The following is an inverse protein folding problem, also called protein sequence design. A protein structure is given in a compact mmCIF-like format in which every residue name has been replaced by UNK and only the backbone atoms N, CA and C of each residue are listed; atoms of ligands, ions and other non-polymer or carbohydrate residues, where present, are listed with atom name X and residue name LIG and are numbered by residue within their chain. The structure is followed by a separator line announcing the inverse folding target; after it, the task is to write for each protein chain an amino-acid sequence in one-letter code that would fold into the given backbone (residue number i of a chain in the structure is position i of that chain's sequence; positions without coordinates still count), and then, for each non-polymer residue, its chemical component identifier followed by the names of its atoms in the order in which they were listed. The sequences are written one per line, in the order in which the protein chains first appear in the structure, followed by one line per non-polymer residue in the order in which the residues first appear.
data_IF_956806970292
#
_entry.id   IF_956806970292
#
_cell.length_a   1.000
_cell.length_b   1.000
_cell.length_c   1.000
_cell.angle_alpha   90.00
_cell.angle_beta   90.00
_cell.angle_gamma   90.00
#
_symmetry.space_group_name_H-M   'P 1'
#
loop_
_entity.id
_entity.type
_entity.pdbx_description
1 polymer ?
#
# COMPACT_ATOMS: atom_id res chain seq x y z
N UNK A 1 20.85 -20.72 28.70
CA UNK A 1 19.95 -20.75 27.47
C UNK A 1 20.52 -19.99 26.35
N UNK A 2 20.56 -20.32 25.05
CA UNK A 2 21.02 -20.18 23.87
C UNK A 2 20.53 -18.70 23.64
N UNK A 3 20.86 -17.62 23.45
CA UNK A 3 20.38 -16.52 23.04
C UNK A 3 19.27 -16.81 21.63
N UNK A 4 17.97 -16.30 21.72
CA UNK A 4 17.43 -15.74 20.45
C UNK A 4 17.85 -15.84 19.02
N UNK A 5 18.02 -16.01 18.07
CA UNK A 5 18.41 -16.08 16.63
C UNK A 5 17.86 -15.45 16.09
N UNK A 6 18.01 -14.36 14.96
CA UNK A 6 17.65 -13.81 14.18
C UNK A 6 18.24 -14.16 13.07
N UNK A 7 16.95 -14.25 12.05
CA UNK A 7 17.01 -15.23 10.61
C UNK A 7 16.29 -15.02 9.40
N UNK A 8 16.75 -15.04 8.55
CA UNK A 8 15.45 -13.89 7.06
C UNK A 8 14.74 -15.27 6.92
N UNK A 9 13.69 -14.75 6.45
CA UNK A 9 12.26 -15.47 6.11
C UNK A 9 12.58 -16.22 4.97
N UNK A 10 12.75 -17.72 4.69
CA UNK A 10 12.99 -18.17 3.07
C UNK A 10 11.49 -17.94 2.74
N UNK A 11 11.57 -18.84 1.71
CA UNK A 11 10.08 -18.93 1.00
C UNK A 11 9.25 -20.73 2.05
N UNK A 12 10.26 -20.98 2.06
CA UNK A 12 9.91 -22.94 3.09
C UNK A 12 9.97 -21.81 4.52
N UNK A 13 9.91 -21.17 5.21
CA UNK A 13 9.62 -20.61 6.45
C UNK A 13 8.09 -19.50 6.55
N UNK A 14 7.25 -19.46 5.42
CA UNK A 14 6.73 -18.68 5.18
C UNK A 14 5.19 -19.02 5.97
N UNK A 15 4.46 -20.13 5.90
CA UNK A 15 3.72 -20.17 6.18
C UNK A 15 3.79 -20.61 7.74
N UNK A 16 4.94 -21.34 8.71
CA UNK A 16 5.42 -21.07 9.84
C UNK A 16 5.61 -19.43 10.73
N UNK A 17 5.61 -18.94 9.91
CA UNK A 17 5.56 -17.55 10.01
C UNK A 17 4.19 -16.88 9.67
N UNK A 18 3.75 -16.98 8.53
CA UNK A 18 2.22 -16.35 8.56
C UNK A 18 0.78 -17.23 9.55
N UNK A 19 1.68 -18.65 10.44
CA UNK A 19 0.95 -19.34 10.91
C UNK A 19 0.74 -18.25 12.81
N UNK A 20 1.93 -17.63 12.55
CA UNK A 20 2.91 -17.19 14.00
C UNK A 20 2.12 -15.85 14.28
N UNK A 21 2.02 -14.98 12.58
CA UNK A 21 1.12 -13.64 12.31
C UNK A 21 0.28 -13.82 12.70
N UNK A 22 -1.01 -14.88 12.19
CA UNK A 22 -2.39 -15.03 12.71
C UNK A 22 -2.71 -15.32 13.94
N UNK A 23 -2.05 -16.20 15.07
CA UNK A 23 -2.15 -16.18 16.26
C UNK A 23 -1.97 -14.82 16.96
N UNK A 24 -0.64 -14.22 16.73
CA UNK A 24 -0.25 -13.59 17.87
C UNK A 24 -0.24 -11.45 17.20
N UNK A 25 -1.06 -11.35 15.85
CA UNK A 25 -0.98 -10.22 15.29
C UNK A 25 -2.53 -9.75 14.90
N UNK A 26 -3.51 -10.43 14.23
CA UNK A 26 -4.15 -10.37 14.21
C UNK A 26 -5.01 -12.03 13.40
N UNK A 27 -6.01 -12.38 14.11
CA UNK A 27 -6.66 -13.89 13.82
C UNK A 27 -7.94 -13.35 12.83
N UNK A 28 -8.02 -12.19 12.19
CA UNK A 28 -8.87 -11.65 11.08
C UNK A 28 -8.52 -12.13 9.63
N UNK A 29 -7.16 -12.53 9.69
CA UNK A 29 -6.24 -13.42 8.97
C UNK A 29 -5.97 -14.18 8.81
N UNK A 30 -5.81 -15.72 8.40
CA UNK A 30 -5.45 -17.15 8.14
C UNK A 30 -3.85 -16.56 7.62
N UNK A 31 -3.36 -17.87 7.75
CA UNK A 31 -1.70 -17.81 7.37
C UNK A 31 -1.65 -17.91 5.73
N UNK A 32 -2.53 -18.51 5.07
CA UNK A 32 -2.50 -18.40 3.56
C UNK A 32 -2.82 -16.89 3.39
N UNK A 33 -3.85 -15.91 3.50
CA UNK A 33 -4.16 -14.77 3.19
C UNK A 33 -2.69 -14.36 3.60
N UNK A 34 -2.25 -13.91 4.96
CA UNK A 34 -0.97 -13.48 5.28
C UNK A 34 0.60 -13.85 4.10
N UNK A 35 0.05 -15.04 4.12
CA UNK A 35 1.56 -15.27 2.55
C UNK A 35 1.00 -14.86 1.36
N UNK A 36 -0.07 -14.88 1.10
CA UNK A 36 -0.17 -13.97 -0.19
C UNK A 36 0.20 -13.12 -0.85
N UNK A 37 0.28 -12.06 0.28
CA UNK A 37 1.05 -11.10 0.92
C UNK A 37 2.86 -10.93 0.19
N UNK A 38 3.42 -11.80 1.19
CA UNK A 38 4.31 -11.85 0.93
C UNK A 38 5.05 -12.85 -0.16
N UNK A 39 4.07 -13.52 -1.32
CA UNK A 39 4.54 -14.39 -2.09
C UNK A 39 4.31 -13.27 -3.59
N UNK A 40 4.15 -11.76 -3.49
CA UNK A 40 4.01 -11.36 -4.52
C UNK A 40 5.44 -10.75 -5.05
N UNK A 41 5.38 -11.54 -6.66
CA UNK A 41 6.32 -11.00 -7.74
C UNK A 41 6.60 -9.88 -8.19
N UNK A 42 6.48 -8.86 -7.23
CA UNK A 42 7.03 -7.53 -7.90
C UNK A 42 8.30 -6.83 -7.85
N UNK A 43 9.19 -8.04 -7.60
CA UNK A 43 10.74 -7.91 -7.87
C UNK A 43 10.86 -9.92 -7.93
N UNK A 44 12.22 -10.19 -8.94
CA UNK A 44 12.12 -11.42 -9.25
C UNK A 44 13.37 -11.75 -8.51
N UNK A 45 14.36 -11.06 -7.63
CA UNK A 45 15.37 -11.67 -6.98
C UNK A 45 15.56 -10.87 -5.40
N UNK A 46 13.89 -11.31 -5.05
CA UNK A 46 13.69 -11.24 -3.48
C UNK A 46 14.57 -11.69 -2.55
N UNK A 47 15.38 -10.76 -1.43
CA UNK A 47 16.19 -11.31 -0.54
C UNK A 47 15.57 -12.59 0.33
N UNK A 48 14.17 -12.02 0.54
CA UNK A 48 13.72 -12.75 1.64
C UNK A 48 12.38 -12.47 2.07
N UNK A 49 11.29 -12.82 2.78
CA UNK A 49 10.25 -12.41 3.34
C UNK A 49 9.92 -11.03 4.41
N UNK A 50 11.23 -11.22 5.14
CA UNK A 50 11.56 -10.59 6.68
C UNK A 50 12.32 -11.14 7.38
N UNK A 51 12.13 -11.01 8.77
CA UNK A 51 13.45 -11.66 9.28
C UNK A 51 12.50 -12.47 10.83
N UNK A 52 12.63 -13.23 10.84
CA UNK A 52 12.48 -14.09 12.56
C UNK A 52 13.46 -13.75 13.36
N UNK A 53 12.74 -13.86 14.68
CA UNK A 53 13.32 -14.02 15.82
C UNK A 53 13.20 -15.63 16.27
N UNK A 54 13.82 -16.58 16.44
CA UNK A 54 13.74 -17.73 16.72
C UNK A 54 14.55 -18.17 18.21
N UNK A 55 13.59 -18.65 19.39
CA UNK A 55 13.85 -19.48 20.27
C UNK A 55 13.78 -21.28 20.10
N UNK A 56 14.67 -21.79 20.73
CA UNK A 56 14.73 -23.19 20.56
C UNK A 56 13.89 -23.90 19.40
N UNK A 57 13.79 -22.98 18.26
CA UNK A 57 13.18 -24.14 16.94
C UNK A 57 11.79 -22.90 16.44
N UNK A 58 11.58 -22.18 17.41
CA UNK A 58 10.10 -21.75 17.70
C UNK A 58 10.49 -20.12 17.15
N UNK A 59 9.51 -19.59 15.87
CA UNK A 59 8.88 -18.70 16.01
C UNK A 59 8.65 -17.85 17.28
N UNK A 60 9.32 -17.05 17.77
CA UNK A 60 8.87 -16.02 18.90
C UNK A 60 8.67 -14.57 18.54
N UNK A 61 9.00 -13.95 17.04
CA UNK A 61 8.54 -12.96 16.82
C UNK A 61 9.41 -12.70 15.31
N UNK A 62 8.75 -11.60 14.78
CA UNK A 62 9.29 -11.52 13.21
C UNK A 62 8.71 -9.79 12.90
N UNK A 63 9.46 -9.91 11.73
CA UNK A 63 8.82 -8.49 11.12
C UNK A 63 8.69 -8.77 9.49
N UNK A 64 7.94 -8.24 8.96
CA UNK A 64 7.15 -9.04 7.20
C UNK A 64 8.15 -7.59 6.38
N UNK A 65 8.49 -8.40 5.49
CA UNK A 65 8.99 -7.25 4.38
C UNK A 65 8.35 -7.61 2.61
N UNK A 66 7.43 -6.58 1.76
CA UNK A 66 7.25 -7.07 0.82
C UNK A 66 8.31 -6.10 -0.28
N UNK A 67 8.74 -6.53 -1.13
CA UNK A 67 9.93 -6.25 -2.27
C UNK A 67 9.16 -5.89 -3.19
N UNK A 68 9.87 -4.59 -3.64
CA UNK A 68 9.15 -4.60 -5.28
C UNK A 68 10.56 -3.55 -6.22
N UNK A 69 10.06 -3.29 -7.73
CA UNK A 69 10.96 -2.96 -8.31
C UNK A 69 9.95 -1.77 -9.17
N UNK A 70 10.41 -0.24 -8.96
CA UNK A 70 9.42 0.65 -9.68
C UNK A 70 10.38 1.41 -10.56
N UNK A 71 10.01 2.26 -11.95
CA UNK A 71 10.31 3.38 -11.98
C UNK A 71 9.96 4.33 -11.62
N UNK A 72 10.50 5.43 -11.35
CA UNK A 72 10.74 6.64 -10.52
C UNK A 72 11.44 7.31 -10.94
N UNK A 73 11.12 8.73 -11.63
CA UNK A 73 11.65 9.19 -12.30
C UNK A 73 12.48 9.46 -13.22
N UNK A 74 12.44 7.93 -14.40
CA UNK A 74 13.04 7.60 -14.83
C UNK A 74 13.87 6.19 -14.70
N UNK A 75 14.70 6.17 -13.28
CA UNK A 75 15.20 5.24 -12.93
C UNK A 75 14.72 4.01 -12.36
N UNK A 76 14.80 2.92 -12.10
CA UNK A 76 14.53 2.04 -11.49
C UNK A 76 14.81 2.16 -9.62
N UNK A 77 13.86 2.19 -9.17
CA UNK A 77 14.45 1.87 -7.89
C UNK A 77 13.39 0.58 -7.06
N UNK A 78 14.74 0.27 -5.99
CA UNK A 78 13.81 -0.95 -5.57
C UNK A 78 13.40 -0.42 -4.11
N UNK A 79 12.67 -1.08 -3.73
CA UNK A 79 11.84 -0.86 -2.69
C UNK A 79 11.85 -2.11 -1.41
N UNK A 80 11.94 -2.22 -0.30
CA UNK A 80 11.60 -2.88 1.24
C UNK A 80 10.09 -2.21 1.75
N UNK A 81 9.15 -2.54 1.35
CA UNK A 81 8.36 -2.27 2.62
C UNK A 81 7.86 -3.27 3.59
N UNK A 82 8.11 -2.44 4.91
CA UNK A 82 7.86 -3.22 6.08
C UNK A 82 6.49 -3.62 6.40
N UNK A 83 6.10 -4.84 7.09
CA UNK A 83 5.02 -4.80 6.98
C UNK A 83 4.91 -5.96 8.24
N UNK A 84 3.83 -5.97 8.95
CA UNK A 84 3.36 -6.97 10.27
C UNK A 84 4.21 -7.18 11.31
N UNK A 85 4.85 -6.65 12.01
CA UNK A 85 5.75 -6.61 12.75
C UNK A 85 5.29 -6.84 14.09
N UNK A 86 5.46 -8.52 14.50
CA UNK A 86 4.78 -8.84 15.63
C UNK A 86 5.88 -9.65 16.62
N UNK A 87 6.39 -9.16 18.06
CA UNK A 87 6.99 -10.39 18.76
C UNK A 87 6.23 -10.30 20.36
N UNK A 88 7.12 -11.50 20.27
CA UNK A 88 5.86 -11.63 21.77
C UNK A 88 6.67 -11.37 23.07
N UNK A 89 6.49 -10.79 24.04
CA UNK A 89 6.13 -10.00 25.22
C UNK A 89 7.73 -10.34 25.73
N UNK A 90 7.87 -11.63 25.80
CA UNK A 90 9.16 -11.90 26.56
C UNK A 90 9.94 -11.76 25.75
N UNK A 91 9.95 -11.31 24.59
CA UNK A 91 10.89 -11.01 23.88
C UNK A 91 11.38 -9.67 22.65
N UNK A 92 10.57 -8.65 23.49
CA UNK A 92 10.13 -7.72 23.03
C UNK A 92 11.66 -6.81 22.55
N UNK A 93 12.52 -6.76 23.84
CA UNK A 93 13.54 -6.44 24.26
C UNK A 93 14.31 -6.83 22.51
N UNK A 94 14.39 -7.58 21.93
CA UNK A 94 14.90 -8.20 20.45
C UNK A 94 14.16 -7.42 19.22
N UNK A 95 12.93 -6.88 19.40
CA UNK A 95 12.44 -6.21 18.17
C UNK A 95 13.09 -5.24 17.45
N UNK A 96 14.00 -4.50 18.14
CA UNK A 96 14.90 -3.46 17.42
C UNK A 96 15.69 -4.03 16.55
N UNK A 97 16.59 -5.10 16.99
CA UNK A 97 16.98 -6.43 16.23
C UNK A 97 16.56 -6.63 15.08
N UNK A 98 15.48 -6.68 14.90
CA UNK A 98 14.56 -7.22 13.92
C UNK A 98 14.80 -6.03 12.57
N UNK A 99 14.07 -4.57 12.91
CA UNK A 99 13.92 -3.50 12.87
C UNK A 99 15.53 -3.33 12.00
N UNK A 100 16.52 -3.22 12.19
CA UNK A 100 17.99 -3.19 12.05
C UNK A 100 18.24 -4.19 10.90
N UNK A 101 17.81 -5.61 11.34
CA UNK A 101 18.05 -6.58 10.20
C UNK A 101 17.44 -6.15 8.95
N UNK A 102 16.09 -5.82 9.02
CA UNK A 102 15.56 -5.64 7.46
C UNK A 102 16.19 -3.84 6.91
N UNK A 103 16.46 -2.85 7.71
CA UNK A 103 17.31 -1.71 7.18
C UNK A 103 18.51 -1.79 6.97
N UNK A 104 19.11 -2.72 7.10
CA UNK A 104 20.58 -2.98 7.21
C UNK A 104 20.74 -3.08 5.28
N UNK A 105 19.99 -4.42 5.02
CA UNK A 105 19.39 -4.47 3.68
C UNK A 105 19.96 -3.32 2.65
N UNK A 106 21.36 -3.03 1.72
CA UNK A 106 21.90 -2.40 1.05
C UNK A 106 20.80 -2.75 -0.46
N UNK A 107 20.86 -1.71 -0.73
CA UNK A 107 20.51 -0.93 -2.08
C UNK A 107 18.83 -1.11 -2.31
N UNK A 108 18.10 -0.79 -1.50
CA UNK A 108 16.20 -0.54 -1.09
C UNK A 108 15.73 0.12 -0.20
N UNK A 109 14.99 1.28 -0.76
CA UNK A 109 14.33 2.38 -0.05
C UNK A 109 13.08 1.58 0.78
N UNK A 110 13.38 2.11 2.32
CA UNK A 110 12.11 1.46 3.05
C UNK A 110 11.31 2.34 3.75
N UNK A 111 9.98 1.88 3.43
CA UNK A 111 8.56 2.01 4.05
C UNK A 111 8.00 1.36 5.06
N UNK A 112 7.31 2.11 5.43
CA UNK A 112 5.56 1.44 6.80
C UNK A 112 5.12 2.36 6.25
N UNK A 113 3.74 2.06 5.94
CA UNK A 113 2.35 3.09 5.17
C UNK A 113 1.27 2.61 6.34
N UNK A 114 1.41 1.65 6.85
CA UNK A 114 0.87 1.49 8.59
C UNK A 114 0.94 1.40 9.58
N UNK A 115 1.78 1.85 10.25
CA UNK A 115 2.90 1.86 11.57
C UNK A 115 1.97 1.80 12.64
N UNK A 116 2.00 1.33 13.69
CA UNK A 116 1.46 1.69 14.82
C UNK A 116 2.41 3.03 15.44
N UNK A 117 1.69 3.80 15.99
CA UNK A 117 2.31 4.81 16.91
C UNK A 117 4.03 4.71 17.03
N UNK A 118 4.01 3.61 18.40
CA UNK A 118 5.18 2.76 18.39
C UNK A 118 5.92 2.66 17.50
N UNK A 119 5.42 1.64 16.71
CA UNK A 119 6.35 1.44 15.71
C UNK A 119 6.72 2.24 14.46
N UNK A 120 6.04 3.89 14.45
CA UNK A 120 6.32 4.74 13.73
C UNK A 120 7.86 5.76 14.70
N UNK A 121 7.79 5.92 16.01
CA UNK A 121 8.22 6.21 16.72
C UNK A 121 9.64 5.07 16.62
N UNK A 122 9.63 4.41 16.75
CA UNK A 122 10.97 3.36 16.65
C UNK A 122 11.45 3.00 15.48
N UNK A 123 11.05 3.59 14.14
CA UNK A 123 11.64 3.82 12.67
C UNK A 123 11.66 4.97 12.70
N UNK A 124 11.71 5.90 13.42
CA UNK A 124 12.21 7.46 13.31
C UNK A 124 13.57 7.25 13.58
N UNK A 125 13.74 6.82 15.06
CA UNK A 125 15.16 6.19 15.28
C UNK A 125 16.26 6.07 14.48
N UNK A 126 15.73 4.73 13.45
CA UNK A 126 16.04 4.21 12.26
C UNK A 126 16.41 5.42 11.02
N UNK A 127 16.36 6.71 11.47
CA UNK A 127 16.35 7.48 10.20
C UNK A 127 15.08 7.69 8.79
N UNK A 128 14.35 7.17 9.65
CA UNK A 128 13.08 7.11 8.57
C UNK A 128 11.82 8.59 8.81
N UNK A 129 11.74 8.95 7.96
CA UNK A 129 10.89 10.51 7.79
C UNK A 129 9.97 10.40 8.05
N UNK A 130 8.62 10.97 8.37
CA UNK A 130 7.49 10.60 8.38
C UNK A 130 6.85 11.90 6.79
N UNK A 131 5.89 10.69 6.96
CA UNK A 131 4.75 11.63 5.69
C UNK A 131 3.72 11.76 5.88
N UNK A 132 3.56 12.82 5.08
CA UNK A 132 2.26 13.79 4.88
C UNK A 132 1.02 12.62 5.46
N UNK A 133 0.23 13.28 6.34
CA UNK A 133 -0.69 12.03 6.46
C UNK A 133 -1.75 12.82 6.37
N UNK A 134 -2.04 13.82 5.53
CA UNK A 134 -3.76 14.74 5.36
C UNK A 134 -4.22 13.71 4.50
N UNK A 135 -5.43 13.44 4.59
CA UNK A 135 -6.52 12.87 3.41
C UNK A 135 -7.45 14.53 2.97
N UNK A 136 -7.56 13.93 1.48
CA UNK A 136 -8.01 15.20 0.93
C UNK A 136 -9.74 14.27 0.81
N UNK A 137 -10.31 14.72 1.40
CA UNK A 137 -12.02 13.91 1.05
C UNK A 137 -12.76 14.94 0.10
N UNK A 138 -14.16 14.79 -0.52
CA UNK A 138 -14.95 15.62 -1.05
C UNK A 138 -15.79 14.38 -1.60
N UNK A 139 -17.25 14.98 -1.08
CA UNK A 139 -18.29 14.02 -1.82
C UNK A 139 -18.62 14.16 -2.88
N UNK A 140 -19.04 12.68 -3.43
CA UNK A 140 -19.40 12.26 -5.01
C UNK A 140 -21.31 12.66 -4.87
N UNK A 141 -21.51 12.87 -6.26
CA UNK A 141 -23.06 13.12 -6.52
C UNK A 141 -23.41 13.02 -8.05
N UNK A 142 -24.18 12.44 -8.75
CA UNK A 142 -24.71 12.42 -9.78
C UNK A 142 -24.07 13.83 -10.57
N UNK A 143 -23.40 13.94 -11.55
CA UNK A 143 -23.09 14.72 -11.97
C UNK A 143 -23.83 14.98 -13.51
N UNK A 144 -24.62 15.72 -14.02
CA UNK A 144 -25.09 15.46 -15.21
C UNK A 144 -24.21 16.01 -16.13
N UNK A 145 -23.00 16.54 -15.89
CA UNK A 145 -22.21 16.27 -17.06
C UNK A 145 -20.87 15.30 -17.13
N UNK A 146 -21.13 14.53 -16.57
CA UNK A 146 -20.29 13.02 -16.18
C UNK A 146 -20.44 12.50 -18.20
N UNK A 147 -21.16 12.79 -18.58
CA UNK A 147 -21.09 12.23 -19.84
C UNK A 147 -21.06 12.93 -21.08
N UNK A 148 -21.42 14.48 -20.52
CA UNK A 148 -20.55 15.61 -21.40
C UNK A 148 -18.99 15.28 -22.00
N UNK A 149 -18.78 15.15 -23.46
CA UNK A 149 -17.45 15.22 -23.76
C UNK A 149 -16.56 14.42 -24.12
N UNK A 150 -17.30 12.77 -23.80
CA UNK A 150 -16.82 11.22 -24.21
C UNK A 150 -15.45 11.20 -23.32
N UNK A 151 -15.47 11.27 -21.97
CA UNK A 151 -14.88 10.70 -20.26
C UNK A 151 -15.83 9.62 -20.11
N UNK A 152 -15.39 8.34 -19.86
CA UNK A 152 -15.64 7.32 -19.97
C UNK A 152 -15.36 6.71 -18.28
N UNK A 153 -15.80 6.03 -17.56
CA UNK A 153 -14.98 4.82 -16.50
C UNK A 153 -15.58 3.33 -16.97
N UNK A 154 -14.11 2.83 -16.88
CA UNK A 154 -14.12 1.53 -17.38
C UNK A 154 -13.78 0.85 -15.81
N UNK A 155 -14.82 -0.25 -15.60
CA UNK A 155 -14.27 -1.33 -15.24
C UNK A 155 -14.34 -2.77 -15.04
N UNK A 156 -14.58 -3.21 -15.99
CA UNK A 156 -13.91 -4.21 -16.94
C UNK A 156 -12.84 -4.42 -17.14
N UNK A 157 -12.29 -5.86 -16.35
CA UNK A 157 -10.83 -6.06 -16.27
C UNK A 157 -10.40 -5.72 -17.69
N UNK A 158 -11.05 -6.97 -18.87
CA UNK A 158 -10.48 -7.13 -19.68
C UNK A 158 -10.54 -5.50 -20.78
N UNK A 159 -11.33 -4.79 -21.05
CA UNK A 159 -11.05 -3.76 -21.35
C UNK A 159 -10.44 -2.39 -20.40
N UNK A 160 -10.18 -2.63 -19.52
CA UNK A 160 -9.32 -2.32 -18.70
C UNK A 160 -7.16 -2.28 -19.66
N UNK A 161 -7.30 -3.63 -19.84
CA UNK A 161 -6.56 -4.52 -19.76
C UNK A 161 -5.83 -3.62 -21.72
N UNK A 162 -7.27 -3.66 -22.08
CA UNK A 162 -6.69 -3.08 -23.82
C UNK A 162 -6.39 -1.23 -23.80
N UNK A 163 -6.66 -0.88 -23.06
CA UNK A 163 -6.86 1.30 -22.82
C UNK A 163 -6.03 1.14 -21.87
N UNK A 164 -5.45 0.88 -21.25
CA UNK A 164 -3.87 1.57 -20.54
C UNK A 164 -3.05 1.88 -21.63
N UNK A 165 -2.25 3.14 -21.07
CA UNK A 165 -0.85 3.42 -21.54
C UNK A 165 -0.02 1.56 -21.14
N UNK A 166 0.73 1.64 -21.54
CA UNK A 166 1.86 0.40 -20.90
C UNK A 166 2.03 0.63 -19.54
N UNK A 167 2.76 0.98 -18.92
CA UNK A 167 2.96 1.41 -17.67
C UNK A 167 1.70 1.47 -16.68
N UNK A 168 0.82 2.00 -16.96
CA UNK A 168 -0.37 2.34 -16.39
C UNK A 168 -1.09 0.14 -16.76
N UNK A 169 -0.56 -0.14 -17.45
CA UNK A 169 -0.89 -1.77 -17.61
C UNK A 169 -0.42 -2.57 -16.90
N UNK A 170 0.39 -2.44 -16.84
CA UNK A 170 1.86 -3.49 -16.28
C UNK A 170 1.38 -3.02 -14.71
N UNK A 171 1.07 -1.97 -14.29
CA UNK A 171 0.96 -2.02 -12.53
C UNK A 171 -0.71 -2.84 -12.48
N UNK A 172 -1.84 -2.65 -13.73
CA UNK A 172 -3.05 -3.32 -13.58
C UNK A 172 -2.64 -4.74 -13.43
N UNK A 173 -2.12 -5.25 -14.37
CA UNK A 173 -1.70 -6.97 -14.59
C UNK A 173 -1.30 -7.27 -13.05
N UNK A 174 -0.22 -6.78 -13.05
CA UNK A 174 0.25 -7.25 -11.51
C UNK A 174 -0.22 -6.88 -10.06
N UNK A 175 -1.67 -6.44 -10.35
CA UNK A 175 -2.59 -6.22 -8.94
C UNK A 175 -3.90 -6.97 -9.17
N UNK A 176 -4.18 -6.64 -10.35
CA UNK A 176 -5.67 -7.21 -10.96
C UNK A 176 -6.29 -8.39 -10.46
N UNK A 177 -5.47 -9.60 -9.38
CA UNK A 177 -5.73 -10.91 -9.02
C UNK A 177 -6.03 -11.07 -7.40
N UNK A 178 -5.87 -9.64 -6.66
CA UNK A 178 -6.17 -9.50 -5.82
C UNK A 178 -7.39 -8.78 -5.27
N UNK A 179 -8.62 -10.12 -5.50
CA UNK A 179 -9.83 -9.65 -5.16
C UNK A 179 -10.20 -8.47 -4.30
N UNK A 180 -9.47 -8.01 -3.33
CA UNK A 180 -10.12 -6.66 -2.46
C UNK A 180 -9.89 -5.25 -3.37
N UNK A 181 -9.08 -5.55 -4.01
CA UNK A 181 -8.77 -4.02 -4.65
C UNK A 181 -9.90 -3.69 -6.13
N UNK A 182 -10.52 -2.42 -6.03
CA UNK A 182 -11.44 -2.09 -6.76
C UNK A 182 -10.83 -1.76 -8.15
N UNK A 183 -10.85 -1.80 -9.52
CA UNK A 183 -9.93 -1.09 -10.54
C UNK A 183 -11.02 -0.38 -11.43
N UNK A 184 -10.30 0.70 -12.01
CA UNK A 184 -10.60 1.61 -12.67
C UNK A 184 -9.77 2.30 -14.02
N UNK A 185 -10.63 2.44 -15.22
CA UNK A 185 -9.44 3.45 -16.35
C UNK A 185 -10.60 4.44 -16.41
N UNK A 186 -10.46 5.71 -15.60
CA UNK A 186 -11.28 7.00 -16.08
C UNK A 186 -10.33 7.98 -17.41
N UNK A 187 -11.35 8.35 -18.09
CA UNK A 187 -10.72 9.47 -19.28
C UNK A 187 -10.95 9.20 -20.47
N UNK A 188 -10.56 9.61 -21.32
CA UNK A 188 -11.00 9.55 -22.53
C UNK A 188 -10.03 8.61 -23.70
N UNK A 189 -10.32 8.01 -24.75
CA UNK A 189 -9.65 7.28 -25.63
C UNK A 189 -8.34 7.96 -25.79
N UNK A 190 -7.42 6.94 -25.60
CA UNK A 190 -6.01 7.38 -25.63
C UNK A 190 -5.43 8.44 -24.23
N UNK A 191 -6.04 9.02 -23.26
CA UNK A 191 -5.36 9.53 -22.31
C UNK A 191 -6.68 9.00 -21.01
N UNK A 192 -6.54 7.64 -20.57
CA UNK A 192 -6.91 7.25 -19.71
C UNK A 192 -6.10 6.81 -18.46
N UNK A 193 -6.71 7.37 -17.32
CA UNK A 193 -6.07 6.94 -15.72
C UNK A 193 -6.52 5.55 -15.22
N UNK A 194 -5.40 5.10 -14.28
CA UNK A 194 -5.68 3.80 -14.15
C UNK A 194 -6.02 4.33 -12.87
N UNK A 195 -6.81 3.77 -12.10
CA UNK A 195 -7.37 4.22 -10.42
C UNK A 195 -7.61 2.67 -9.68
N UNK A 196 -6.82 2.27 -8.24
CA UNK A 196 -7.03 1.72 -7.75
C UNK A 196 -7.78 2.23 -6.38
N UNK A 197 -9.00 1.01 -5.79
CA UNK A 197 -9.82 2.01 -4.70
C UNK A 197 -10.33 1.17 -3.77
N UNK A 198 -10.32 1.41 -2.64
CA UNK A 198 -11.53 -0.11 -1.89
C UNK A 198 -12.60 0.94 -1.43
N UNK A 199 -13.84 0.08 -0.52
CA UNK A 199 -14.66 0.48 -0.03
C UNK A 199 -14.14 1.16 1.25
N UNK A 200 -14.45 2.13 1.69
CA UNK A 200 -14.45 2.81 3.11
C UNK A 200 -15.65 3.47 3.42
N UNK A 201 -15.70 3.47 4.79
CA UNK A 201 -16.51 3.93 5.56
C UNK A 201 -16.49 5.19 6.72
N UNK A 202 -16.70 6.16 6.81
CA UNK A 202 -16.40 6.94 7.61
C UNK A 202 -17.22 7.50 8.32
N UNK A 203 -17.32 7.48 9.45
CA UNK A 203 -18.03 8.16 11.01
C UNK A 203 -19.83 7.33 9.73
N UNK A 204 -20.00 6.23 9.68
CA UNK A 204 -20.83 5.56 9.09
C UNK A 204 -21.22 5.93 7.95
N UNK A 205 -21.05 6.75 6.91
CA UNK A 205 -20.48 6.98 5.86
C UNK A 205 -20.42 6.14 5.17
N UNK A 206 -20.97 5.55 3.32
CA UNK A 206 -19.69 4.64 2.47
C UNK A 206 -19.33 5.83 1.67
N UNK A 207 -18.13 5.39 1.21
CA UNK A 207 -17.54 5.80 0.36
C UNK A 207 -16.35 5.05 -0.24
N UNK A 208 -15.11 5.81 -0.82
CA UNK A 208 -14.23 4.56 -1.28
C UNK A 208 -12.77 5.74 -1.04
N UNK A 209 -11.94 4.89 -0.87
CA UNK A 209 -10.46 4.88 -0.46
C UNK A 209 -10.03 4.87 -1.69
N UNK A 210 -9.16 5.98 -2.45
CA UNK A 210 -8.39 6.02 -3.39
C UNK A 210 -6.69 5.19 -3.14
N UNK A 211 -6.63 4.04 -3.37
CA UNK A 211 -4.81 4.18 -2.80
C UNK A 211 -3.70 3.96 -3.87
N UNK A 212 -4.49 4.21 -5.31
CA UNK A 212 -3.12 5.44 -6.31
C UNK A 212 -4.11 4.91 -7.46
N UNK A 213 -3.37 5.66 -8.53
CA UNK A 213 -3.56 6.39 -10.13
C UNK A 213 -2.16 6.48 -10.63
N UNK A 214 -2.49 6.39 -12.12
CA UNK A 214 -1.06 6.27 -13.01
C UNK A 214 -0.91 7.60 -13.01
N UNK A 215 -1.84 8.54 -13.24
CA UNK A 215 -1.67 9.92 -13.58
C UNK A 215 -2.73 11.05 -12.67
N UNK A 216 -1.70 11.68 -11.66
CA UNK A 216 -2.54 12.40 -10.60
C UNK A 216 -3.49 13.47 -10.90
N UNK A 217 -2.79 14.03 -11.96
CA UNK A 217 -3.65 15.12 -13.04
C UNK A 217 -4.59 15.04 -13.76
N UNK A 218 -4.43 13.83 -14.78
CA UNK A 218 -6.09 13.04 -15.17
C UNK A 218 -6.74 12.57 -14.23
N UNK A 219 -6.41 12.21 -13.18
CA UNK A 219 -7.39 11.84 -12.10
C UNK A 219 -8.28 12.60 -11.30
N UNK A 220 -7.34 14.03 -10.99
CA UNK A 220 -8.21 15.22 -10.54
C UNK A 220 -8.96 15.60 -11.60
N UNK A 221 -8.56 16.10 -13.05
CA UNK A 221 -9.00 16.69 -13.93
C UNK A 221 -11.09 15.69 -14.28
N UNK A 222 -10.51 14.55 -13.77
CA UNK A 222 -11.52 13.27 -14.47
C UNK A 222 -12.77 12.77 -13.10
N UNK A 223 -12.31 13.54 -11.83
CA UNK A 223 -12.60 13.12 -10.44
C UNK A 223 -14.40 13.41 -10.18
N UNK A 224 -15.02 13.79 -10.91
CA UNK A 224 -16.46 14.74 -10.71
C UNK A 224 -17.19 13.39 -11.93
N UNK A 225 -16.50 12.57 -12.96
CA UNK A 225 -17.12 11.75 -13.35
C UNK A 225 -16.96 10.45 -12.85
N UNK A 226 -15.59 10.50 -12.45
CA UNK A 226 -15.49 9.13 -11.52
C UNK A 226 -16.42 8.99 -9.77
N UNK A 227 -16.00 10.21 -9.39
CA UNK A 227 -17.22 10.19 -8.13
C UNK A 227 -18.52 10.04 -8.24
N UNK A 228 -19.35 10.83 -9.84
CA UNK A 228 -20.60 9.96 -10.13
C UNK A 228 -20.55 8.67 -10.50
N UNK A 229 -20.10 7.87 -11.22
CA UNK A 229 -19.76 6.48 -10.99
C UNK A 229 -19.99 5.47 -9.75
N UNK A 230 -18.84 6.52 -8.64
CA UNK A 230 -19.06 6.14 -7.15
C UNK A 230 -20.04 6.22 -6.73
N UNK A 231 -21.19 6.87 -6.75
CA UNK A 231 -21.99 7.37 -6.16
C UNK A 231 -22.85 6.79 -6.62
N UNK A 232 -23.39 6.24 -7.64
CA UNK A 232 -24.77 5.28 -8.41
C UNK A 232 -24.11 3.79 -7.64
N UNK A 233 -22.57 3.57 -6.90
CA UNK A 233 -22.41 2.63 -6.22
C UNK A 233 -22.69 2.50 -4.93
N UNK A 234 -22.87 3.54 -3.97
CA UNK A 234 -23.55 4.16 -2.82
C UNK A 234 -22.24 4.76 -2.50
N UNK A 235 -21.42 4.56 -3.05
CA UNK A 235 -19.78 5.38 -2.36
C UNK A 235 -20.22 6.76 -2.46
N UNK A 236 -20.55 7.82 -1.39
CA UNK A 236 -20.53 9.49 -1.18
C UNK A 236 -19.57 9.92 -1.05
N UNK A 237 -18.79 9.43 -0.92
CA UNK A 237 -17.46 10.40 -0.70
C UNK A 237 -16.41 9.66 -1.56
N UNK A 238 -15.15 10.61 -1.84
CA UNK A 238 -14.14 10.05 -2.50
C UNK A 238 -12.94 11.00 -1.24
N UNK A 239 -12.14 9.77 -0.79
CA UNK A 239 -11.06 10.08 -0.08
C UNK A 239 -9.84 9.70 -0.57
N UNK A 240 -8.64 10.51 -0.61
CA UNK A 240 -7.53 10.27 -1.07
C UNK A 240 -6.13 11.27 -0.05
N UNK A 241 -4.95 10.47 -0.13
CA UNK A 241 -4.53 10.86 0.38
C UNK A 241 -3.32 12.17 0.21
N UNK A 242 -3.54 13.44 0.56
CA UNK A 242 -3.10 14.22 -0.24
C UNK A 242 -2.18 14.61 -0.58
N UNK A 243 -0.60 14.03 -0.27
CA UNK A 243 0.62 13.92 -0.82
C UNK A 243 0.40 13.26 -2.46
N UNK A 244 -0.71 12.71 -2.55
CA UNK A 244 -0.56 11.94 -4.03
C UNK A 244 -1.33 12.75 -4.85
N UNK A 245 -1.63 13.60 -4.33
CA UNK A 245 -2.46 14.69 -5.44
C UNK A 245 -1.72 15.55 -5.91
N UNK A 246 -1.16 16.85 -7.29
CA UNK A 246 -0.44 17.27 -7.44
C UNK A 246 -1.36 19.00 -6.56
N UNK A 247 -2.43 18.84 -6.25
CA UNK A 247 -2.81 19.92 -5.29
C UNK A 247 -4.27 18.85 -4.90
N UNK A 248 -4.77 20.23 -3.68
CA UNK A 248 -6.05 19.51 -2.74
C UNK A 248 -6.88 20.43 -3.78
N UNK A 249 -7.78 19.76 -4.06
CA UNK A 249 -9.02 19.90 -4.99
C UNK A 249 -10.22 21.30 -4.35
N UNK A 250 -10.01 22.59 -4.84
CA UNK A 250 -11.69 23.11 -4.14
C UNK A 250 -12.61 22.57 -3.56
N UNK A 251 -13.11 23.02 -2.43
CA UNK A 251 -14.40 22.45 -1.93
C UNK A 251 -13.81 20.50 -1.61
N UNK A 252 -12.56 20.56 -1.35
CA UNK A 252 -12.30 19.25 -0.43
C UNK A 252 -11.86 19.75 1.19
N UNK A 253 -12.52 18.84 1.75
CA UNK A 253 -11.85 19.00 3.15
C UNK A 253 -10.44 18.08 3.59
N UNK A 254 -9.61 18.94 4.57
CA UNK A 254 -8.32 18.37 4.75
C UNK A 254 -9.11 17.40 5.79
N UNK A 255 -8.53 16.29 5.95
CA UNK A 255 -7.94 15.49 7.21
C UNK A 255 -6.99 15.39 8.11
N UNK A 256 -7.11 15.35 9.03
CA UNK A 256 -5.75 15.10 10.00
C UNK A 256 -5.89 14.52 10.95
N UNK A 257 -4.42 13.75 11.78
CA UNK A 257 -4.49 12.44 12.43
C UNK A 257 -4.64 11.62 12.56
N UNK A 258 -4.16 11.14 11.34
CA UNK A 258 -4.11 9.80 10.61
C UNK A 258 -2.08 9.20 11.24
N UNK A 259 -2.49 7.72 11.63
CA UNK A 259 -1.13 7.31 11.69
C UNK A 259 -0.12 8.30 10.38
N UNK A 260 1.42 8.74 10.74
CA UNK A 260 2.22 9.19 10.43
C UNK A 260 2.94 7.90 9.28
N UNK A 261 2.38 7.52 7.83
CA UNK A 261 3.38 6.60 7.34
C UNK A 261 4.97 6.92 7.72
N UNK A 262 5.92 6.26 7.36
CA UNK A 262 7.17 6.35 7.45
C UNK A 262 8.10 6.10 6.60
N UNK A 263 8.95 6.68 5.71
CA UNK A 263 10.14 6.50 4.66
C UNK A 263 11.45 6.86 5.00
N UNK A 264 12.56 6.08 4.49
CA UNK A 264 13.81 6.19 4.78
C UNK A 264 14.28 5.98 3.24
N UNK A 265 15.12 6.85 2.58
CA UNK A 265 15.58 7.66 1.64
C UNK A 265 16.61 8.57 1.54
N UNK A 266 17.91 8.28 0.88
CA UNK A 266 18.58 9.20 0.50
C UNK A 266 18.85 10.39 -0.79
N UNK A 267 17.56 9.37 -1.55
CA UNK A 267 17.82 10.18 -2.91
C UNK A 267 16.50 10.15 -3.02
N UNK A 268 14.83 10.03 -2.22
CA UNK A 268 14.04 9.90 -2.88
C UNK A 268 12.83 11.33 -1.97
N UNK A 269 11.98 11.81 -2.50
CA UNK A 269 11.16 12.34 -1.04
C UNK A 269 9.44 11.94 -0.94
N UNK A 270 9.01 12.58 -0.34
CA UNK A 270 7.46 11.97 0.40
C UNK A 270 6.75 11.69 -0.66
N UNK A 271 6.94 12.71 -1.73
CA UNK A 271 6.01 12.69 -3.26
C UNK A 271 6.54 11.73 -3.99
N UNK A 272 7.49 10.82 -4.05
CA UNK A 272 7.90 9.91 -4.72
C UNK A 272 7.40 8.37 -4.13
N UNK A 273 7.00 8.40 -2.76
CA UNK A 273 6.78 7.54 -2.29
C UNK A 273 5.30 7.04 -2.67
N UNK A 274 4.84 6.18 -3.53
CA UNK A 274 3.15 5.52 -4.24
C UNK A 274 3.15 4.60 -2.87
N UNK A 275 1.78 3.97 -2.86
CA UNK A 275 1.42 3.17 -2.64
C UNK A 275 1.22 1.80 -3.23
N UNK A 276 1.38 1.51 -4.27
CA UNK A 276 1.13 0.46 -5.41
C UNK A 276 2.56 -0.36 -4.77
N UNK A 277 2.72 -1.67 -4.77
CA UNK A 277 3.59 -2.57 -4.30
C UNK A 277 3.79 -2.33 -2.83
N UNK A 278 2.97 -1.98 -1.96
CA UNK A 278 2.99 -2.39 -0.95
C UNK A 278 2.01 -2.82 0.21
N UNK A 279 2.24 -3.21 1.34
CA UNK A 279 1.26 -3.43 2.04
C UNK A 279 -0.17 -3.16 2.14
N UNK A 280 -0.69 -2.25 1.29
CA UNK A 280 -1.79 -1.66 1.26
C UNK A 280 -2.32 -1.97 -0.10
N UNK A 281 -2.01 -2.43 -0.70
CA UNK A 281 -1.98 -3.68 -2.06
C UNK A 281 -2.34 -4.63 -1.31
N UNK A 282 -1.65 -4.80 -1.03
CA UNK A 282 -0.87 -7.17 -0.68
C UNK A 282 -1.91 -7.70 0.30
N UNK A 283 -1.96 -6.35 1.29
CA UNK A 283 -3.58 -7.06 1.98
C UNK A 283 -4.70 -6.18 2.01
N UNK A 284 -5.20 -6.96 2.70
CA UNK A 284 -7.11 -6.71 2.94
C UNK A 284 -6.99 -5.89 4.11
N UNK A 285 -6.22 -4.69 4.21
CA UNK A 285 -6.61 -3.72 5.57
C UNK A 285 -7.54 -3.07 5.20
#
# INVERSE_FOLDING_TARGET
MALPTIEPIQDGDLLPFCQFLTENLSNERSAEQWAQAFRQNWISDKPNNGFAIRDNGKIVGGIGAIYAERKIRGQTERFCNITSWCVLEAYRAQSMRLAMAVVSQPGFHFTDLTPTEVVSKTLQFLKFKPMNERHAIWPNFPWPFSAIAGVKVITDHETIASVLPADAGRVFAEHRHLSWLQHAAVGKPGAYCHVVWKPNRLKGVNGAIILGFSDAELFLRYRHTFGSHLFWQGRFYTRVESRLLPTVPTLALELAGYRNKVFRSDTLTAADISNFYSELMALDL
#
